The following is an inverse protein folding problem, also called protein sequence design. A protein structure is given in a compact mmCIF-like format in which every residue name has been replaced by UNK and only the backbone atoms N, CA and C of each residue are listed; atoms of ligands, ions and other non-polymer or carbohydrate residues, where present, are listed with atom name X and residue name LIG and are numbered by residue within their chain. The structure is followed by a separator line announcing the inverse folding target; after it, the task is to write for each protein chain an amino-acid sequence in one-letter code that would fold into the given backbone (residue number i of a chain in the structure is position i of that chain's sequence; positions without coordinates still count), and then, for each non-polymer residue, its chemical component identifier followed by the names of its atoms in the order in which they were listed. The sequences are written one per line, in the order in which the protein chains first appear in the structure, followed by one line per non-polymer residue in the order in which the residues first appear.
data_IF_727621959543
#
_entry.id   IF_727621959543
#
_cell.length_a   1.000
_cell.length_b   1.000
_cell.length_c   1.000
_cell.angle_alpha   90.00
_cell.angle_beta   90.00
_cell.angle_gamma   90.00
#
_symmetry.space_group_name_H-M   'P 1'
#
loop_
_entity.id
_entity.type
_entity.pdbx_description
1 polymer ?
#
# COMPACT_ATOMS: atom_id res chain seq x y z
N UNK A 1 -21.87 -30.49 5.48
CA UNK A 1 -21.95 -29.04 5.25
C UNK A 1 -22.64 -28.26 3.74
N UNK A 2 -23.61 -28.19 3.58
CA UNK A 2 -23.83 -27.29 2.38
C UNK A 2 -23.30 -26.01 2.01
N UNK A 3 -22.54 -25.59 1.64
CA UNK A 3 -22.01 -24.49 0.84
C UNK A 3 -23.05 -24.45 -0.36
N UNK A 4 -23.59 -23.05 0.27
CA UNK A 4 -24.18 -22.29 -0.90
C UNK A 4 -23.88 -21.64 -2.03
N UNK A 5 -24.10 -21.75 -3.02
CA UNK A 5 -23.29 -20.87 -4.35
C UNK A 5 -23.73 -19.73 -4.30
N UNK A 6 -22.41 -19.00 -3.78
CA UNK A 6 -22.80 -17.48 -3.87
C UNK A 6 -22.56 -16.72 -5.31
N UNK A 7 -23.76 -15.69 -5.43
CA UNK A 7 -23.64 -15.81 -6.64
C UNK A 7 -23.46 -14.26 -6.83
N UNK A 8 -22.64 -13.95 -7.93
CA UNK A 8 -20.93 -13.05 -7.83
C UNK A 8 -22.10 -11.86 -8.51
N UNK A 9 -22.21 -10.44 -8.28
CA UNK A 9 -22.49 -9.11 -9.03
C UNK A 9 -21.84 -9.43 -10.48
N UNK A 10 -23.33 -9.09 -11.81
CA UNK A 10 -22.62 -8.55 -12.70
C UNK A 10 -22.42 -10.34 -13.80
N UNK A 11 -22.46 -11.31 -13.29
CA UNK A 11 -22.65 -12.82 -14.05
C UNK A 11 -21.25 -12.82 -13.86
N UNK A 12 -20.31 -12.23 -13.02
CA UNK A 12 -18.87 -12.95 -12.45
C UNK A 12 -19.07 -14.01 -11.62
N UNK A 13 -17.72 -14.78 -12.30
CA UNK A 13 -17.46 -15.69 -11.59
C UNK A 13 -16.42 -15.98 -10.19
N UNK A 14 -16.29 -15.10 -10.41
CA UNK A 14 -14.85 -14.63 -8.86
C UNK A 14 -14.54 -13.34 -8.73
N UNK A 15 -13.71 -13.01 -7.95
CA UNK A 15 -13.17 -11.71 -7.74
C UNK A 15 -11.89 -11.45 -7.26
N UNK A 16 -10.89 -11.11 -7.81
CA UNK A 16 -9.61 -10.51 -7.29
C UNK A 16 -9.56 -9.40 -6.65
N UNK A 17 -8.44 -8.83 -5.74
CA UNK A 17 -8.10 -7.93 -5.11
C UNK A 17 -6.91 -7.79 -5.06
N UNK A 18 -6.21 -6.25 -5.16
CA UNK A 18 -5.10 -6.18 -5.09
C UNK A 18 -4.79 -5.15 -3.63
N UNK A 19 -3.97 -5.33 -2.96
CA UNK A 19 -3.88 -4.34 -2.39
C UNK A 19 -2.30 -4.23 -1.55
N UNK A 20 -1.88 -3.01 -1.14
CA UNK A 20 -0.64 -2.31 -0.98
C UNK A 20 -0.43 -1.34 0.06
N UNK A 21 0.34 -2.00 0.80
CA UNK A 21 0.92 -1.67 1.93
C UNK A 21 2.04 -0.36 1.63
N UNK A 22 1.90 0.69 2.14
CA UNK A 22 2.71 1.95 1.58
C UNK A 22 3.31 2.41 2.94
N UNK A 23 4.08 1.48 3.46
CA UNK A 23 4.87 2.00 4.54
C UNK A 23 6.10 2.73 5.01
N UNK A 24 6.82 3.33 3.56
CA UNK A 24 7.76 3.66 3.50
C UNK A 24 8.55 3.53 4.25
N UNK A 25 9.99 4.65 5.12
CA UNK A 25 10.81 4.22 5.92
C UNK A 25 9.92 3.69 7.27
N UNK A 26 8.67 3.67 7.76
CA UNK A 26 7.89 2.89 8.77
C UNK A 26 8.35 1.45 8.41
N UNK A 27 8.18 0.78 8.18
CA UNK A 27 8.24 -0.78 7.43
C UNK A 27 9.63 -0.91 8.43
N UNK A 28 10.60 -0.34 8.85
CA UNK A 28 11.85 -0.70 9.62
C UNK A 28 12.24 -1.68 10.65
N UNK A 29 11.27 -0.77 11.45
CA UNK A 29 11.19 -1.23 12.98
C UNK A 29 10.72 -2.43 13.51
N UNK A 30 9.61 -2.92 12.81
CA UNK A 30 8.78 -4.44 12.42
C UNK A 30 9.46 -5.30 12.31
N UNK A 31 10.00 -5.03 11.37
CA UNK A 31 10.50 -6.20 10.49
C UNK A 31 12.18 -6.96 10.71
N UNK A 32 12.49 -5.85 11.59
CA UNK A 32 13.81 -5.66 12.11
C UNK A 32 14.32 -5.34 13.45
N UNK A 33 13.11 -5.77 14.29
CA UNK A 33 13.56 -5.16 15.49
C UNK A 33 14.73 -5.32 16.37
N UNK A 34 15.62 -6.54 16.02
CA UNK A 34 16.87 -7.13 16.88
C UNK A 34 18.02 -6.97 16.04
N UNK A 35 17.69 -6.53 14.85
CA UNK A 35 19.39 -5.63 13.99
C UNK A 35 19.26 -4.65 13.84
N UNK A 36 20.97 -3.89 14.26
CA UNK A 36 21.43 -2.76 14.41
C UNK A 36 21.26 -2.58 12.59
N UNK A 37 20.07 -2.33 11.96
CA UNK A 37 19.99 -1.32 10.44
C UNK A 37 20.14 -0.22 10.98
N UNK A 38 21.15 0.52 10.11
CA UNK A 38 21.78 1.82 10.30
C UNK A 38 19.53 2.73 9.61
N UNK A 39 19.51 3.58 10.57
CA UNK A 39 18.61 4.48 10.24
C UNK A 39 18.74 5.17 9.08
N UNK A 40 19.85 5.15 8.46
CA UNK A 40 20.29 6.20 7.60
C UNK A 40 19.50 5.10 6.11
N UNK A 41 19.87 3.91 6.42
CA UNK A 41 19.72 2.91 5.51
C UNK A 41 18.02 2.53 5.28
N UNK A 42 17.15 2.62 6.05
CA UNK A 42 16.15 2.62 5.96
C UNK A 42 15.56 3.40 5.72
N UNK A 43 15.89 4.97 5.74
CA UNK A 43 15.46 6.34 5.37
C UNK A 43 15.09 6.31 3.58
N UNK A 44 16.54 5.75 3.24
CA UNK A 44 16.88 5.53 1.47
C UNK A 44 16.12 4.67 1.27
N UNK A 45 15.84 3.62 1.69
CA UNK A 45 14.71 2.29 1.02
C UNK A 45 13.73 2.66 0.67
N UNK A 46 13.07 3.38 2.59
CA UNK A 46 11.46 3.65 2.24
C UNK A 46 10.97 4.85 1.68
N UNK A 47 12.01 5.79 1.30
CA UNK A 47 12.18 6.93 0.00
C UNK A 47 12.36 6.45 -0.95
N UNK A 48 12.70 5.58 -1.19
CA UNK A 48 13.42 5.13 -2.90
C UNK A 48 11.87 4.11 -3.12
N UNK A 49 11.04 3.60 -2.32
CA UNK A 49 9.67 3.35 -2.16
C UNK A 49 8.92 4.26 -2.82
N UNK A 50 8.84 5.60 -2.23
CA UNK A 50 7.73 6.41 -2.58
C UNK A 50 8.26 6.92 -4.60
N UNK A 51 9.68 6.92 -4.06
CA UNK A 51 10.07 8.46 -5.24
C UNK A 51 9.93 7.19 -6.36
N UNK A 52 10.19 6.00 -6.55
CA UNK A 52 10.42 5.19 -7.86
C UNK A 52 9.62 4.26 -7.44
N UNK A 53 9.28 3.36 -6.91
CA UNK A 53 8.78 2.13 -6.49
C UNK A 53 7.13 2.42 -6.78
N UNK A 54 6.12 3.38 -5.87
CA UNK A 54 4.90 3.83 -6.28
C UNK A 54 4.89 4.45 -7.99
N UNK A 55 5.34 5.31 -8.41
CA UNK A 55 5.00 5.79 -9.75
C UNK A 55 5.41 4.84 -10.51
N UNK A 56 6.14 3.81 -10.52
CA UNK A 56 6.14 2.81 -11.62
C UNK A 56 4.97 1.69 -11.46
N UNK A 57 4.40 1.45 -10.30
CA UNK A 57 3.31 0.55 -9.67
C UNK A 57 2.09 1.09 -9.96
N UNK A 58 1.69 2.50 -10.16
CA UNK A 58 0.94 3.20 -10.86
C UNK A 58 0.97 3.12 -12.10
N UNK A 59 1.90 3.20 -12.73
CA UNK A 59 2.06 3.19 -14.38
C UNK A 59 1.10 1.47 -14.52
N UNK A 60 1.67 0.49 -13.86
CA UNK A 60 1.87 -0.49 -14.09
C UNK A 60 -0.22 -1.07 -13.92
N UNK A 61 -0.45 -0.36 -12.88
CA UNK A 61 -1.89 -0.16 -12.49
C UNK A 61 -2.77 0.16 -13.65
N UNK A 62 -2.39 1.48 -14.00
CA UNK A 62 -2.83 2.25 -15.04
C UNK A 62 -3.10 1.74 -16.47
N UNK A 63 -1.93 0.93 -17.04
CA UNK A 63 -1.89 0.18 -18.18
C UNK A 63 -2.59 -1.07 -18.12
N UNK A 64 -3.23 -1.39 -16.87
CA UNK A 64 -3.73 -2.92 -17.06
C UNK A 64 -5.29 -2.36 -16.64
N UNK A 65 -5.91 -1.22 -15.85
CA UNK A 65 -6.97 -0.57 -15.95
C UNK A 65 -7.20 -1.54 -14.77
N UNK A 66 -6.34 -1.66 -13.87
CA UNK A 66 -6.48 -2.35 -12.41
C UNK A 66 -6.97 -1.15 -11.18
N UNK A 67 -7.56 -1.36 -10.51
CA UNK A 67 -7.54 -0.33 -9.44
C UNK A 67 -7.18 -1.07 -8.14
N UNK A 68 -6.47 -0.41 -6.85
CA UNK A 68 -6.01 -1.30 -5.89
C UNK A 68 -6.14 -0.44 -4.86
N UNK A 69 -6.43 -0.97 -3.59
CA UNK A 69 -6.69 -0.23 -2.26
C UNK A 69 -5.09 -0.04 -1.54
N UNK A 70 -5.01 1.04 -1.17
CA UNK A 70 -3.58 1.06 -0.96
C UNK A 70 -4.12 1.20 0.97
N UNK A 71 -3.13 0.96 1.75
CA UNK A 71 -2.86 0.90 3.07
C UNK A 71 -2.06 1.90 3.50
N UNK A 72 -1.63 3.19 4.04
CA UNK A 72 -1.30 4.20 4.44
C UNK A 72 -0.76 4.50 5.45
N UNK A 73 -0.23 4.54 6.50
CA UNK A 73 -0.12 4.56 7.75
C UNK A 73 -0.45 6.84 7.91
N UNK A 74 -0.64 6.81 8.94
CA UNK A 74 -0.80 8.66 8.93
C UNK A 74 -0.31 9.36 8.74
N UNK A 75 1.26 8.82 9.62
CA UNK A 75 2.37 9.50 9.44
C UNK A 75 3.13 9.56 7.95
N UNK A 76 3.09 8.81 7.17
CA UNK A 76 3.58 8.36 5.73
C UNK A 76 2.76 9.44 5.19
N UNK A 77 0.73 9.43 4.80
CA UNK A 77 -0.14 10.73 4.95
C UNK A 77 1.02 12.06 5.12
N UNK A 78 1.41 12.49 6.05
CA UNK A 78 1.62 13.48 6.42
C UNK A 78 2.93 14.27 6.32
N UNK A 79 3.77 12.98 5.57
CA UNK A 79 5.38 12.88 5.14
C UNK A 79 5.26 13.38 3.58
N UNK A 80 4.12 12.72 2.83
CA UNK A 80 4.30 12.18 1.90
C UNK A 80 2.56 12.85 0.82
N UNK A 81 2.44 14.27 1.53
CA UNK A 81 1.08 14.19 0.93
C UNK A 81 0.49 14.10 -0.47
N UNK A 82 1.51 14.31 -1.54
CA UNK A 82 2.05 14.51 -3.23
C UNK A 82 1.63 13.17 -3.18
N UNK A 83 2.41 12.15 -2.74
CA UNK A 83 2.31 10.77 -3.24
C UNK A 83 0.48 10.12 -2.80
N UNK A 84 0.42 10.37 -1.82
CA UNK A 84 -0.95 10.11 -1.59
C UNK A 84 -1.97 10.82 -2.54
N UNK A 85 -2.02 12.16 -3.14
CA UNK A 85 -2.34 12.61 -3.93
C UNK A 85 -3.00 11.79 -4.87
N UNK A 86 -1.56 11.41 -5.53
CA UNK A 86 -1.29 10.74 -6.78
C UNK A 86 -2.22 9.54 -7.00
N UNK A 87 -2.20 8.97 -5.67
CA UNK A 87 -2.88 7.56 -5.58
C UNK A 87 -4.20 7.83 -5.72
N UNK A 88 -5.04 9.15 -5.17
CA UNK A 88 -6.73 9.04 -4.92
C UNK A 88 -6.82 9.66 -6.47
N UNK A 89 -5.90 10.52 -7.72
CA UNK A 89 -6.36 11.35 -8.41
C UNK A 89 -6.51 10.06 -9.40
N UNK A 90 -6.06 9.00 -9.43
CA UNK A 90 -5.99 7.35 -10.14
C UNK A 90 -7.06 6.75 -10.05
N UNK A 91 -7.46 6.84 -9.03
CA UNK A 91 -8.88 6.31 -8.83
C UNK A 91 -8.66 5.10 -7.80
N UNK A 92 -7.52 4.87 -7.06
CA UNK A 92 -7.66 4.08 -6.31
C UNK A 92 -7.86 4.18 -5.26
N UNK A 93 -8.61 3.33 -4.32
CA UNK A 93 -8.94 3.48 -2.39
C UNK A 93 -7.71 3.27 -1.69
N UNK A 94 -8.22 4.33 -0.41
CA UNK A 94 -7.04 4.34 0.37
C UNK A 94 -7.52 3.85 1.67
N UNK A 95 -6.77 2.95 2.08
CA UNK A 95 -7.23 2.41 3.90
C UNK A 95 -6.34 2.44 4.80
N UNK A 96 -6.65 2.50 5.83
CA UNK A 96 -5.92 3.08 7.58
C UNK A 96 -4.92 2.02 7.52
N UNK A 97 -3.71 2.55 7.66
CA UNK A 97 -2.94 1.36 8.16
C UNK A 97 -1.86 1.77 9.62
N UNK A 98 -2.64 1.89 10.83
CA UNK A 98 -2.26 2.82 11.82
C UNK A 98 -1.50 3.78 11.76
N UNK A 99 -0.89 4.68 12.39
CA UNK A 99 -0.52 5.93 12.47
C UNK A 99 1.24 5.92 12.22
N UNK A 100 1.96 5.18 12.94
CA UNK A 100 3.38 5.18 12.85
C UNK A 100 3.66 3.47 12.08
N UNK A 101 2.81 2.44 11.90
CA UNK A 101 3.21 1.55 11.81
C UNK A 101 3.36 0.83 13.39
N UNK A 102 2.58 1.36 13.98
CA UNK A 102 2.35 0.14 15.41
C UNK A 102 2.49 -1.35 15.52
N UNK A 103 3.02 -1.80 15.88
CA UNK A 103 2.51 -3.02 16.77
C UNK A 103 1.61 -2.91 17.84
N UNK A 104 0.12 -3.94 17.48
CA UNK A 104 -0.78 -3.67 18.24
C UNK A 104 -0.62 -5.08 19.31
#
# INVERSE_FOLDING_TARGET
MLIEKTAWPSNKTCAAMISVNLDAEFFGKIYYPDVNVDEGDILRLGRTGIRFGLPKLLEVLDRFGVKATFFIPGAVVKRYPEAVASIVERGHEIGCHGNNHEIL
#
